data_IF_761246028155
#
_entry.id   IF_761246028155
#
_cell.length_a   1.000
_cell.length_b   1.000
_cell.length_c   1.000
_cell.angle_alpha   90.00
_cell.angle_beta   90.00
_cell.angle_gamma   90.00
#
_symmetry.space_group_name_H-M   'P 1'
#
loop_
_entity.id
_entity.type
_entity.pdbx_description
1 polymer ?
#
# COMPACT_ATOMS: atom_id res chain seq x y z
N UNK A 1 40.03 -9.86 51.74
CA UNK A 1 38.63 -10.23 51.25
C UNK A 1 37.99 -9.57 49.84
N UNK A 2 37.58 -10.04 48.89
CA UNK A 2 37.14 -9.52 47.60
C UNK A 2 35.63 -9.36 47.90
N UNK A 3 34.99 -8.17 47.81
CA UNK A 3 33.80 -8.30 47.26
C UNK A 3 33.58 -7.15 46.27
N UNK A 4 34.01 -7.92 45.13
CA UNK A 4 33.66 -7.24 43.84
C UNK A 4 32.08 -7.31 43.70
N UNK A 5 30.91 -5.87 43.58
CA UNK A 5 30.14 -5.59 42.96
C UNK A 5 30.01 -4.95 41.50
N UNK A 6 29.23 -5.63 40.57
CA UNK A 6 29.07 -5.70 39.26
C UNK A 6 28.91 -4.55 38.78
N UNK A 7 29.17 -3.88 37.79
CA UNK A 7 28.87 -2.97 36.43
C UNK A 7 27.29 -3.45 36.61
N UNK A 8 26.53 -2.67 36.91
CA UNK A 8 24.91 -2.61 36.39
C UNK A 8 25.01 -1.27 35.66
N UNK A 9 25.08 -1.63 34.31
CA UNK A 9 25.22 -0.44 33.17
C UNK A 9 23.85 0.78 33.59
N UNK A 10 24.32 1.57 33.30
CA UNK A 10 23.25 2.68 33.62
C UNK A 10 22.20 2.80 32.07
N UNK A 11 20.92 2.54 32.28
CA UNK A 11 19.75 2.91 31.50
C UNK A 11 20.18 4.08 30.43
N UNK A 12 20.83 3.48 29.02
CA UNK A 12 20.33 4.55 28.13
C UNK A 12 19.13 4.95 28.08
N UNK A 13 18.33 6.00 28.38
CA UNK A 13 16.87 6.72 28.66
C UNK A 13 17.40 6.36 27.08
N UNK A 14 16.41 5.82 25.95
CA UNK A 14 15.64 6.24 25.37
C UNK A 14 15.25 7.54 24.82
N UNK A 15 16.02 8.81 24.80
CA UNK A 15 15.14 10.45 24.89
C UNK A 15 13.94 10.17 24.00
N UNK A 16 12.94 10.36 25.06
CA UNK A 16 11.11 10.47 24.14
C UNK A 16 11.54 11.77 23.09
N UNK A 17 11.81 11.52 21.96
CA UNK A 17 11.48 12.62 20.42
C UNK A 17 10.42 13.10 21.36
N UNK A 18 10.36 13.96 21.06
CA UNK A 18 8.84 15.09 20.84
C UNK A 18 8.87 15.22 19.53
N UNK A 19 7.68 14.52 19.22
CA UNK A 19 6.93 14.75 17.42
C UNK A 19 6.69 15.91 17.46
N UNK A 20 7.38 16.95 16.45
CA UNK A 20 7.81 18.46 16.14
C UNK A 20 5.77 18.40 14.94
N UNK A 21 5.20 19.25 15.09
CA UNK A 21 4.15 19.24 14.38
C UNK A 21 4.62 19.48 12.71
N UNK A 22 5.78 19.52 12.55
CA UNK A 22 6.35 19.52 10.97
C UNK A 22 6.43 18.08 10.81
N UNK A 23 6.64 17.24 11.52
CA UNK A 23 6.67 15.72 11.25
C UNK A 23 5.03 15.37 11.19
N UNK A 24 4.39 15.83 11.90
CA UNK A 24 2.98 15.04 11.51
C UNK A 24 2.21 15.82 9.68
N UNK A 25 2.51 16.63 9.24
CA UNK A 25 2.78 16.57 8.08
C UNK A 25 3.50 16.12 6.84
N UNK A 26 4.55 15.65 7.03
CA UNK A 26 4.82 14.94 6.17
C UNK A 26 3.98 13.74 5.37
N UNK A 27 3.18 13.79 4.38
CA UNK A 27 2.45 12.42 3.40
C UNK A 27 3.83 11.35 3.37
N UNK A 28 3.27 10.25 3.79
CA UNK A 28 4.17 9.25 3.44
C UNK A 28 4.17 8.77 1.84
N UNK A 29 5.43 9.06 1.26
CA UNK A 29 5.27 8.34 -0.35
C UNK A 29 5.71 7.19 -0.98
N UNK A 30 5.12 6.73 -1.85
CA UNK A 30 5.62 5.11 -2.56
C UNK A 30 6.67 5.49 -3.71
N UNK A 31 8.17 5.96 -3.34
CA UNK A 31 8.94 6.07 -4.26
C UNK A 31 9.11 4.70 -4.94
N UNK A 32 8.75 3.29 -4.55
CA UNK A 32 9.02 2.28 -5.31
C UNK A 32 7.85 1.09 -5.48
N UNK A 33 7.52 0.68 -6.39
CA UNK A 33 6.08 -0.72 -6.21
C UNK A 33 6.48 -1.44 -7.51
N UNK A 34 6.17 -2.79 -7.25
CA UNK A 34 6.22 -3.79 -7.81
C UNK A 34 5.11 -4.69 -7.80
N UNK A 35 4.77 -5.84 -8.96
CA UNK A 35 4.43 -6.89 -9.06
C UNK A 35 5.52 -8.02 -8.36
N UNK A 36 4.16 -9.34 -8.40
CA UNK A 36 5.14 -10.61 -8.02
C UNK A 36 6.15 -10.94 -9.47
N UNK A 37 5.98 -10.49 -10.04
CA UNK A 37 7.37 -10.81 -11.58
C UNK A 37 8.60 -9.40 -10.93
N UNK A 38 8.74 -8.92 -10.29
CA UNK A 38 9.62 -7.52 -10.41
C UNK A 38 9.20 -6.46 -11.34
N UNK A 39 7.87 -6.28 -12.24
CA UNK A 39 7.96 -5.29 -13.15
C UNK A 39 7.80 -4.34 -11.94
N UNK A 40 8.41 -3.15 -12.21
CA UNK A 40 7.92 -1.50 -11.73
C UNK A 40 6.73 -1.34 -12.08
N UNK A 41 5.62 -0.81 -11.62
CA UNK A 41 4.17 -0.18 -11.57
C UNK A 41 4.07 1.12 -11.53
N UNK A 42 5.24 1.75 -10.73
CA UNK A 42 5.53 3.43 -10.53
C UNK A 42 5.59 4.05 -12.24
N UNK A 43 4.69 4.74 -13.09
CA UNK A 43 4.93 5.26 -14.66
C UNK A 43 4.51 6.43 -14.60
N UNK A 44 4.98 7.18 -15.44
CA UNK A 44 4.49 8.20 -15.65
C UNK A 44 3.46 8.85 -17.00
N UNK A 45 1.70 7.55 -17.05
CA UNK A 45 1.18 7.88 -17.60
C UNK A 45 0.25 9.06 -16.72
N UNK A 46 0.35 9.55 -15.76
CA UNK A 46 -0.30 10.46 -14.96
C UNK A 46 0.79 10.85 -13.87
N UNK A 47 0.59 11.96 -13.43
CA UNK A 47 1.67 12.77 -12.26
C UNK A 47 0.26 13.15 -11.20
N UNK A 48 1.10 13.21 -9.92
CA UNK A 48 0.21 13.62 -9.02
C UNK A 48 0.91 14.09 -8.13
N UNK A 49 1.25 15.92 -7.82
CA UNK A 49 1.89 16.80 -6.94
C UNK A 49 3.32 16.70 -7.33
N UNK A 50 3.17 16.21 -8.94
CA UNK A 50 4.71 16.27 -9.59
C UNK A 50 5.16 14.64 -9.02
N UNK A 51 4.98 14.19 -9.28
CA UNK A 51 5.66 12.47 -8.61
C UNK A 51 4.39 11.64 -9.76
N UNK A 52 5.42 10.55 -10.23
CA UNK A 52 4.80 9.52 -11.31
C UNK A 52 3.45 8.87 -9.92
N UNK A 53 2.73 8.38 -11.07
CA UNK A 53 1.25 7.29 -10.45
C UNK A 53 1.64 5.72 -10.34
N UNK A 54 1.37 5.19 -9.90
CA UNK A 54 1.16 3.81 -9.53
C UNK A 54 0.42 3.15 -10.51
N UNK A 55 0.49 2.71 -11.74
CA UNK A 55 -0.53 1.86 -12.64
C UNK A 55 -0.94 0.77 -12.84
N UNK A 56 -2.32 0.47 -12.35
CA UNK A 56 -2.55 -1.13 -12.11
C UNK A 56 -3.21 -0.80 -13.38
N UNK A 57 -3.33 -1.95 -13.84
CA UNK A 57 -4.52 -2.75 -15.07
C UNK A 57 -6.00 -3.40 -14.26
N UNK A 58 -6.93 -2.36 -14.25
CA UNK A 58 -8.39 -3.25 -14.31
C UNK A 58 -9.19 -3.79 -15.13
N UNK A 59 -9.78 -4.85 -14.57
CA UNK A 59 -9.97 -6.00 -15.28
C UNK A 59 -11.22 -6.80 -14.58
N UNK A 60 -12.35 -6.79 -15.94
CA UNK A 60 -13.69 -6.90 -15.59
C UNK A 60 -14.04 -7.91 -16.64
N UNK A 61 -15.19 -8.71 -16.57
CA UNK A 61 -15.91 -9.78 -17.18
C UNK A 61 -15.72 -9.19 -18.73
N UNK A 62 -16.35 -7.97 -18.95
CA UNK A 62 -16.38 -6.93 -20.02
C UNK A 62 -15.68 -6.00 -20.60
N UNK A 63 -14.44 -5.40 -19.92
CA UNK A 63 -14.00 -4.60 -20.17
C UNK A 63 -12.60 -4.81 -19.51
N UNK A 64 -11.39 -4.56 -19.50
CA UNK A 64 -10.32 -4.06 -19.23
C UNK A 64 -9.70 -2.53 -19.55
N UNK A 65 -8.87 -2.16 -18.85
CA UNK A 65 -8.26 -0.49 -18.83
C UNK A 65 -7.28 -0.27 -17.68
N UNK A 66 -6.83 1.10 -17.73
CA UNK A 66 -5.79 1.27 -16.54
C UNK A 66 -6.68 2.17 -15.05
N UNK A 67 -5.56 1.84 -13.85
CA UNK A 67 -6.12 3.01 -12.85
C UNK A 67 -4.75 3.27 -12.76
N UNK A 68 -4.86 4.89 -12.96
CA UNK A 68 -3.48 5.09 -12.46
C UNK A 68 -3.42 5.78 -11.09
N UNK A 69 -3.62 5.61 -9.74
CA UNK A 69 -3.02 6.49 -8.43
C UNK A 69 -2.41 7.36 -7.93
N UNK A 70 -2.35 8.12 -7.30
CA UNK A 70 -1.77 8.77 -6.41
C UNK A 70 -0.59 7.68 -5.56
N UNK A 71 0.69 8.52 -5.45
CA UNK A 71 1.46 7.64 -4.89
C UNK A 71 2.02 7.87 -3.34
N UNK A 72 0.76 8.77 -3.06
CA UNK A 72 0.86 8.90 -1.86
C UNK A 72 -0.08 8.59 -0.58
N UNK A 73 0.21 8.18 0.32
CA UNK A 73 -0.42 7.28 1.03
C UNK A 73 -1.78 8.16 1.80
N UNK A 74 -2.76 7.76 1.92
CA UNK A 74 -4.12 8.72 2.56
C UNK A 74 -4.72 9.56 1.29
N UNK A 75 -3.77 8.92 0.14
CA UNK A 75 -4.40 10.42 -1.23
C UNK A 75 -5.47 9.64 -1.86
N UNK A 76 -6.84 9.89 -2.20
CA UNK A 76 -7.92 9.15 -2.71
C UNK A 76 -7.49 9.77 -4.26
N UNK A 77 -6.79 10.54 -5.11
CA UNK A 77 -6.25 11.06 -5.83
C UNK A 77 -6.35 10.27 -7.46
N UNK A 78 -6.92 9.88 -8.25
CA UNK A 78 -6.73 9.03 -9.33
C UNK A 78 -7.46 9.26 -10.58
N UNK A 79 -6.88 8.34 -11.38
CA UNK A 79 -7.36 8.13 -13.23
C UNK A 79 -7.49 7.50 -13.52
N UNK A 80 -8.53 6.74 -14.37
CA UNK A 80 -8.91 5.90 -15.23
C UNK A 80 -8.77 6.11 -16.99
N UNK A 81 -8.35 5.53 -17.61
CA UNK A 81 -7.88 5.16 -19.07
C UNK A 81 -8.77 3.85 -19.41
N UNK A 82 -9.19 4.15 -20.87
CA UNK A 82 -10.07 3.40 -21.36
C UNK A 82 -11.12 2.33 -20.40
N UNK A 83 -10.98 3.02 -19.36
CA UNK A 83 -11.83 1.98 -18.13
C UNK A 83 -13.39 2.75 -17.56
N UNK A 84 -14.52 2.33 -18.11
CA UNK A 84 -15.66 2.64 -17.46
C UNK A 84 -15.96 2.53 -15.95
N UNK A 85 -15.97 2.93 -15.29
CA UNK A 85 -15.85 3.05 -13.97
C UNK A 85 -17.09 3.10 -13.17
N UNK A 86 -17.46 1.88 -12.53
CA UNK A 86 -18.82 1.83 -11.85
C UNK A 86 -18.44 1.80 -10.67
N UNK A 87 -19.21 2.38 -9.71
CA UNK A 87 -19.01 2.67 -7.72
C UNK A 87 -19.59 0.98 -7.54
N UNK A 88 -18.93 0.65 -6.84
CA UNK A 88 -19.34 -0.63 -5.57
C UNK A 88 -18.91 -1.66 -6.74
N UNK A 89 -18.52 -1.55 -7.90
CA UNK A 89 -17.93 -2.74 -8.61
C UNK A 89 -16.61 -3.65 -7.80
N UNK A 90 -16.46 -4.92 -7.79
CA UNK A 90 -15.52 -5.64 -7.75
C UNK A 90 -14.56 -5.89 -9.25
N UNK A 91 -13.21 -5.58 -9.32
CA UNK A 91 -12.41 -5.53 -10.28
C UNK A 91 -11.00 -6.48 -10.13
N UNK A 92 -11.08 -7.22 -10.68
CA UNK A 92 -9.52 -7.86 -10.50
C UNK A 92 -8.56 -6.91 -11.30
N UNK A 93 -7.42 -6.81 -9.91
CA UNK A 93 -6.34 -5.78 -9.86
C UNK A 93 -4.90 -6.68 -10.64
N UNK A 94 -4.77 -6.34 -12.01
CA UNK A 94 -3.37 -6.92 -12.75
C UNK A 94 -2.63 -5.74 -12.93
N UNK A 95 -1.14 -6.22 -12.62
CA UNK A 95 -0.18 -5.85 -12.87
C UNK A 95 0.02 -5.20 -15.01
N UNK A 96 0.41 -3.64 -14.73
CA UNK A 96 -0.32 -3.87 -16.35
C UNK A 96 0.99 -3.81 -17.14
N UNK A 97 1.77 -4.62 -16.76
CA UNK A 97 2.98 -4.88 -18.00
C UNK A 97 2.94 -6.66 -17.86
N UNK A 98 2.92 -7.22 -17.12
CA UNK A 98 2.65 -9.26 -17.05
C UNK A 98 0.87 -9.67 -17.11
N UNK A 99 0.10 -8.42 -16.53
CA UNK A 99 -1.19 -9.10 -16.02
C UNK A 99 -1.36 -9.65 -15.86
N UNK A 100 -0.72 -10.45 -14.79
CA UNK A 100 -0.70 -11.77 -13.83
C UNK A 100 -1.48 -10.41 -12.50
N UNK A 101 -2.37 -11.29 -12.13
CA UNK A 101 -3.53 -10.87 -10.67
C UNK A 101 -2.11 -10.28 -9.76
N UNK A 102 -2.91 -9.55 -8.93
CA UNK A 102 -1.92 -9.29 -7.62
C UNK A 102 -2.43 -10.13 -6.42
N UNK A 103 -1.58 -10.65 -5.46
CA UNK A 103 -1.77 -11.50 -4.57
C UNK A 103 -2.97 -11.10 -3.36
N UNK A 104 -4.16 -11.80 -3.03
CA UNK A 104 -5.03 -11.14 -1.75
C UNK A 104 -4.25 -11.18 -0.87
N UNK A 105 -4.04 -10.23 -0.20
CA UNK A 105 -3.55 -9.73 1.43
C UNK A 105 -4.72 -10.23 2.33
N UNK A 106 -5.84 -9.86 2.04
CA UNK A 106 -6.87 -10.22 3.12
C UNK A 106 -8.15 -10.02 2.73
N UNK A 107 -9.12 -10.05 2.91
CA UNK A 107 -10.90 -9.61 2.95
C UNK A 107 -10.53 -8.18 3.70
N UNK A 108 -11.47 -7.15 2.98
CA UNK A 108 -11.71 -5.89 3.22
C UNK A 108 -12.99 -5.68 4.04
N UNK A 109 -13.02 -4.94 4.86
CA UNK A 109 -14.27 -4.81 6.07
C UNK A 109 -15.40 -4.72 5.04
N UNK A 110 -15.63 -4.20 3.82
CA UNK A 110 -16.46 -4.42 2.63
C UNK A 110 -17.36 -5.47 1.62
N UNK A 111 -16.39 -6.83 2.37
CA UNK A 111 -16.56 -7.87 1.89
C UNK A 111 -15.89 -8.17 0.28
N UNK A 112 -14.95 -7.46 -0.33
CA UNK A 112 -13.76 -7.49 -1.28
C UNK A 112 -12.84 -7.50 -0.61
N UNK A 113 -11.53 -8.09 -1.30
CA UNK A 113 -10.49 -8.51 -1.28
C UNK A 113 -9.25 -6.95 -0.97
N UNK A 114 -8.38 -6.95 -0.50
CA UNK A 114 -7.29 -6.27 -0.40
C UNK A 114 -6.13 -7.44 -0.73
N UNK A 115 -5.62 -6.36 -1.94
CA UNK A 115 -4.26 -6.75 -2.57
C UNK A 115 -3.20 -6.22 -2.28
N UNK A 116 -1.90 -7.09 -2.22
CA UNK A 116 -0.82 -6.87 -2.02
C UNK A 116 -0.23 -6.52 -3.12
N UNK A 117 0.77 -4.99 -3.10
CA UNK A 117 1.63 -4.47 -3.77
C UNK A 117 3.03 -4.41 -3.33
N UNK A 118 4.08 -5.06 -4.38
CA UNK A 118 5.14 -5.05 -3.33
C UNK A 118 5.97 -3.28 -3.10
N UNK A 119 6.68 -3.63 -2.46
CA UNK A 119 8.09 -1.77 -2.11
C UNK A 119 8.80 -2.53 -2.23
N UNK A 120 9.18 -3.47 -2.92
CA UNK A 120 10.44 -3.95 -3.05
C UNK A 120 10.69 -4.77 -4.16
N UNK A 121 11.51 -5.33 -4.79
CA UNK A 121 11.59 -5.86 -6.20
C UNK A 121 11.60 -7.59 -5.69
N UNK A 122 11.90 -7.98 -4.24
CA UNK A 122 11.63 -9.15 -4.12
C UNK A 122 10.49 -9.24 -3.40
N UNK A 123 9.21 -9.31 -3.88
CA UNK A 123 8.23 -10.06 -3.32
C UNK A 123 8.05 -10.40 -2.14
N UNK A 124 7.40 -9.77 -0.62
CA UNK A 124 7.43 -9.94 0.94
C UNK A 124 6.34 -9.38 1.18
N UNK A 125 5.19 -9.77 2.03
CA UNK A 125 4.14 -9.82 2.51
C UNK A 125 4.14 -8.38 3.01
N UNK A 126 5.53 -8.55 4.15
CA UNK A 126 6.24 -7.87 4.91
C UNK A 126 6.50 -6.09 4.58
N UNK A 127 7.01 -6.41 3.06
CA UNK A 127 7.64 -4.86 2.45
C UNK A 127 6.32 -4.67 1.10
N UNK A 128 5.12 -4.61 1.65
CA UNK A 128 3.79 -4.47 0.92
C UNK A 128 2.91 -3.29 1.30
N UNK A 129 1.96 -2.76 0.44
CA UNK A 129 1.06 -1.67 0.55
C UNK A 129 0.22 -1.96 -0.38
N UNK A 130 -1.12 -1.99 0.20
CA UNK A 130 -2.43 -2.36 -0.38
C UNK A 130 -3.40 -1.72 -1.14
N UNK A 131 -4.73 -1.81 -1.57
CA UNK A 131 -5.40 -1.53 -2.02
C UNK A 131 -6.92 -2.37 -2.23
N UNK A 132 -7.67 -1.71 -1.52
CA UNK A 132 -8.97 -2.58 -2.02
C UNK A 132 -9.57 -2.61 -3.47
N UNK A 133 -10.07 -3.97 -3.88
CA UNK A 133 -10.81 -4.44 -5.35
C UNK A 133 -11.93 -3.67 -5.57
N UNK A 134 -12.69 -3.54 -4.70
CA UNK A 134 -13.61 -2.74 -5.13
C UNK A 134 -13.52 -1.08 -4.95
N UNK A 135 -14.40 -0.50 -6.44
CA UNK A 135 -14.26 0.53 -7.06
C UNK A 135 -14.94 1.63 -5.86
N UNK A 136 -14.41 2.70 -5.37
CA UNK A 136 -15.23 3.49 -4.43
C UNK A 136 -15.38 2.98 -3.48
N UNK A 137 -14.77 2.23 -2.55
CA UNK A 137 -14.64 1.64 -1.19
C UNK A 137 -13.39 3.15 -0.39
N UNK A 138 -13.63 3.14 0.55
CA UNK A 138 -13.03 3.76 1.51
C UNK A 138 -11.47 3.27 1.72
N UNK A 139 -11.35 2.06 1.36
CA UNK A 139 -9.91 1.48 1.36
C UNK A 139 -9.63 1.34 0.22
N UNK A 140 -9.96 1.79 -1.09
CA UNK A 140 -10.04 2.21 -2.45
C UNK A 140 -8.49 2.79 -2.86
N UNK A 141 -8.20 3.28 -1.59
CA UNK A 141 -7.13 4.38 -0.94
C UNK A 141 -5.45 3.34 -1.10
N UNK A 142 -4.50 3.63 -1.32
CA UNK A 142 -3.40 3.17 -0.36
C UNK A 142 -3.45 3.20 0.68
N UNK A 143 -3.71 1.88 1.30
CA UNK A 143 -3.23 1.33 2.59
C UNK A 143 -1.29 1.27 2.52
N UNK A 144 -1.13 1.64 4.07
CA UNK A 144 0.23 1.44 4.61
C UNK A 144 0.47 0.14 4.75
N UNK A 145 1.33 -0.85 5.21
CA UNK A 145 1.86 -2.20 5.56
C UNK A 145 1.19 -2.20 7.11
N UNK A 146 1.25 -0.79 7.90
CA UNK A 146 0.94 -0.93 8.89
C UNK A 146 -0.93 -1.02 9.22
N UNK A 147 -0.90 -0.82 8.10
CA UNK A 147 -2.97 -0.50 8.51
C UNK A 147 -3.56 -1.93 7.64
N UNK A 148 -2.95 -2.79 6.74
CA UNK A 148 -2.90 -3.83 6.43
C UNK A 148 -3.01 -4.89 7.52
N UNK A 149 -1.93 -4.46 7.99
CA UNK A 149 -2.00 -5.77 9.43
C UNK A 149 -2.89 -5.60 10.42
N UNK A 150 -3.36 -4.13 10.50
CA UNK A 150 -4.56 -4.14 11.50
C UNK A 150 -6.04 -4.97 10.86
N UNK A 151 -5.91 -4.57 9.68
CA UNK A 151 -7.39 -5.59 8.88
C UNK A 151 -6.73 -7.25 9.34
N UNK A 152 -5.81 -7.59 8.99
CA UNK A 152 -5.18 -9.08 9.24
C UNK A 152 -5.68 -9.34 10.29
N UNK A 153 -5.89 -8.31 11.95
CA UNK A 153 -6.33 -9.23 13.34
C UNK A 153 -7.89 -9.11 13.44
N UNK A 154 -8.83 -8.50 12.45
CA UNK A 154 -9.89 -8.81 12.56
C UNK A 154 -11.18 -9.85 12.38
N UNK A 155 -10.18 -11.33 11.60
CA UNK A 155 -10.85 -11.87 11.84
C UNK A 155 -10.77 -13.21 13.35
N UNK A 156 -10.12 -12.46 13.85
CA UNK A 156 -10.30 -13.59 15.39
C UNK A 156 -11.14 -12.75 16.13
N UNK A 157 -12.32 -12.67 16.02
CA UNK A 157 -13.60 -12.44 16.70
C UNK A 157 -14.55 -13.48 16.79
#
# INVERSE_FOLDING_TARGET
MSINWLLLGGHQAQKREVITEEKLQSQEVVEECYCLNGHSILTDKAEFQGKPGLTLKLKVSTEEGLLVISPFIGDHDRTFIDFNKHVGEIVEICCPTCSEPFPVYNVCPCGAHLVALFTSPKAQFSQCIGICQRLGCLHSELLSERDLRLYSRQSYF
#
